data_IF_237442710169
#
_entry.id   IF_237442710169
#
_cell.length_a   1.000
_cell.length_b   1.000
_cell.length_c   1.000
_cell.angle_alpha   90.00
_cell.angle_beta   90.00
_cell.angle_gamma   90.00
#
_symmetry.space_group_name_H-M   'P 1'
#
loop_
_entity.id
_entity.type
_entity.pdbx_description
1 polymer ?
#
# COMPACT_ATOMS: atom_id res chain seq x y z
N UNK A 1 40.12 2.45 24.01
CA UNK A 1 39.10 2.99 23.00
C UNK A 1 38.07 2.60 22.74
N UNK A 2 37.13 1.77 23.07
CA UNK A 2 35.93 1.77 21.83
C UNK A 2 35.45 2.96 21.25
N UNK A 3 35.38 3.63 19.56
CA UNK A 3 35.54 4.20 19.16
C UNK A 3 33.21 4.59 19.66
N UNK A 4 33.12 5.68 19.82
CA UNK A 4 31.47 5.98 19.89
C UNK A 4 30.80 5.43 18.91
N UNK A 5 29.85 4.39 18.61
CA UNK A 5 29.18 3.90 17.60
C UNK A 5 28.72 4.99 16.60
N UNK A 6 28.81 5.26 15.70
CA UNK A 6 27.73 5.72 14.34
C UNK A 6 26.40 5.89 14.89
N UNK A 7 25.81 7.03 14.38
CA UNK A 7 24.33 7.17 14.59
C UNK A 7 23.80 7.65 13.32
N UNK A 8 23.34 6.76 12.69
CA UNK A 8 22.54 7.15 11.53
C UNK A 8 20.64 7.58 11.80
N UNK A 9 20.16 8.39 11.07
CA UNK A 9 18.51 8.75 11.33
C UNK A 9 17.89 7.90 10.23
N UNK A 10 16.99 7.11 10.46
CA UNK A 10 16.15 6.69 9.88
C UNK A 10 14.23 6.85 9.97
N UNK A 11 14.00 7.67 8.32
CA UNK A 11 12.87 7.66 8.49
C UNK A 11 11.92 6.94 7.26
N UNK A 12 10.73 6.65 8.51
CA UNK A 12 9.85 5.12 8.11
C UNK A 12 8.40 5.77 8.12
N UNK A 13 7.34 5.59 7.24
CA UNK A 13 6.01 5.45 7.70
C UNK A 13 5.46 3.98 7.31
N UNK A 14 5.92 3.05 7.18
CA UNK A 14 5.23 1.68 6.90
C UNK A 14 4.99 0.85 8.48
N UNK A 15 5.64 1.53 9.36
CA UNK A 15 5.95 0.64 10.72
C UNK A 15 5.07 1.33 11.61
N UNK A 16 4.08 2.42 11.34
CA UNK A 16 3.21 3.06 12.00
C UNK A 16 1.72 1.90 12.57
N UNK A 17 1.81 2.04 14.23
CA UNK A 17 0.65 1.55 14.46
C UNK A 17 1.43 -0.51 15.26
N UNK A 18 0.97 -1.08 14.70
CA UNK A 18 1.02 -2.19 15.42
C UNK A 18 2.20 -3.00 15.22
N UNK A 19 3.06 -2.58 13.83
CA UNK A 19 3.83 -2.89 13.20
C UNK A 19 5.23 -1.97 14.26
N UNK A 20 5.45 -1.24 14.60
CA UNK A 20 6.27 -0.53 15.75
C UNK A 20 7.21 -1.26 16.29
N UNK A 21 6.69 -1.61 17.14
CA UNK A 21 7.29 -2.91 18.10
C UNK A 21 8.02 -3.91 17.45
N UNK A 22 7.59 -4.02 16.38
CA UNK A 22 8.26 -5.31 15.01
C UNK A 22 9.85 -4.38 14.45
N UNK A 23 9.25 -3.06 13.96
CA UNK A 23 10.77 -2.61 13.53
C UNK A 23 11.49 -3.00 14.48
N UNK A 24 11.27 -2.30 16.21
CA UNK A 24 11.89 -2.20 16.89
C UNK A 24 12.77 -3.18 17.47
N UNK A 25 11.85 -4.36 17.22
CA UNK A 25 13.29 -5.17 17.40
C UNK A 25 14.24 -6.02 16.42
N UNK A 26 13.54 -5.24 14.88
CA UNK A 26 14.28 -5.43 13.95
C UNK A 26 15.49 -4.34 14.06
N UNK A 27 15.40 -3.41 14.40
CA UNK A 27 17.04 -2.50 14.89
C UNK A 27 17.58 -3.16 16.25
N UNK A 28 16.84 -3.66 17.03
CA UNK A 28 17.44 -4.26 18.46
C UNK A 28 18.59 -5.32 17.46
N UNK A 29 17.71 -6.50 16.73
CA UNK A 29 18.93 -7.33 16.06
C UNK A 29 20.36 -6.73 15.29
N UNK A 30 19.78 -5.70 14.47
CA UNK A 30 20.62 -5.02 13.88
C UNK A 30 21.71 -4.43 14.83
N UNK A 31 21.42 -3.65 15.28
CA UNK A 31 22.35 -3.05 16.12
C UNK A 31 23.17 -3.58 17.52
N UNK A 32 22.51 -5.29 17.79
CA UNK A 32 23.78 -6.49 18.23
C UNK A 32 24.49 -7.11 17.29
N UNK A 33 24.32 -6.80 15.96
CA UNK A 33 25.11 -7.66 14.82
C UNK A 33 26.05 -6.50 14.60
N UNK A 34 26.23 -5.32 15.07
CA UNK A 34 26.50 -4.08 14.47
C UNK A 34 26.91 -3.50 15.37
N UNK A 35 27.39 -3.81 16.80
CA UNK A 35 27.56 -2.49 17.31
C UNK A 35 28.56 -1.11 18.08
N UNK A 36 29.00 -1.20 16.63
CA UNK A 36 29.59 0.60 15.68
C UNK A 36 28.72 1.33 15.24
N UNK A 37 27.28 0.91 15.14
CA UNK A 37 25.97 1.68 14.41
C UNK A 37 24.72 1.94 15.47
N UNK A 38 24.33 2.80 15.64
CA UNK A 38 22.99 3.31 16.27
C UNK A 38 21.96 3.83 15.25
N UNK A 39 20.35 3.22 15.69
CA UNK A 39 20.06 3.79 14.57
C UNK A 39 18.57 4.95 15.51
N UNK A 40 18.28 5.91 14.79
CA UNK A 40 17.33 6.59 14.97
C UNK A 40 16.38 6.56 14.32
N UNK A 41 15.00 6.08 14.91
CA UNK A 41 13.99 6.06 14.00
C UNK A 41 13.08 7.11 14.27
N UNK A 42 12.53 7.74 13.49
CA UNK A 42 11.65 8.41 12.98
C UNK A 42 10.53 8.46 12.10
N UNK A 43 9.68 7.68 13.12
CA UNK A 43 8.30 7.44 12.39
C UNK A 43 7.37 9.08 12.23
N UNK A 44 6.87 8.32 11.43
CA UNK A 44 5.87 9.25 10.71
C UNK A 44 4.69 8.50 10.19
N UNK A 45 3.25 8.96 10.22
CA UNK A 45 2.26 8.41 9.68
C UNK A 45 2.31 8.56 7.82
N UNK A 46 1.65 7.59 7.49
CA UNK A 46 1.34 7.30 5.83
C UNK A 46 1.23 8.98 5.18
N UNK A 47 -0.34 9.86 5.59
CA UNK A 47 -0.58 11.07 5.16
C UNK A 47 0.36 12.25 5.98
N UNK A 48 1.35 12.22 6.32
CA UNK A 48 1.93 13.17 6.67
C UNK A 48 3.60 12.93 6.23
N UNK A 49 3.88 11.48 5.95
CA UNK A 49 5.06 11.32 5.86
C UNK A 49 6.15 12.15 4.78
N UNK A 50 5.20 12.16 3.27
CA UNK A 50 6.05 12.41 1.75
C UNK A 50 6.11 13.97 1.97
N UNK A 51 5.14 14.82 2.82
CA UNK A 51 5.35 16.11 3.14
C UNK A 51 5.88 16.60 3.31
N UNK A 52 6.70 15.68 4.83
CA UNK A 52 8.05 16.24 5.82
C UNK A 52 8.83 15.51 5.10
N UNK A 53 9.02 14.43 4.45
CA UNK A 53 10.32 13.76 3.73
C UNK A 53 10.22 14.63 2.38
N UNK A 54 9.80 15.57 2.18
CA UNK A 54 10.11 16.14 0.84
C UNK A 54 10.82 18.00 1.41
N UNK A 55 10.21 18.32 2.47
CA UNK A 55 10.14 19.03 3.17
C UNK A 55 11.92 19.42 3.58
N UNK A 56 11.95 18.36 4.37
CA UNK A 56 13.61 17.45 5.08
C UNK A 56 14.94 17.63 3.51
N UNK A 57 14.23 16.51 2.62
CA UNK A 57 15.26 16.49 1.38
C UNK A 57 15.31 18.00 0.21
N UNK A 58 14.24 18.79 0.55
CA UNK A 58 14.43 20.12 0.11
C UNK A 58 15.11 21.30 0.25
N UNK A 59 15.45 21.05 2.38
CA UNK A 59 16.01 21.68 2.85
C UNK A 59 17.54 21.44 3.33
N UNK A 60 17.83 20.64 2.48
CA UNK A 60 19.33 19.73 3.00
C UNK A 60 19.72 19.43 4.47
N UNK A 61 18.22 18.45 5.08
CA UNK A 61 18.26 17.85 6.13
C UNK A 61 17.77 16.40 5.53
N UNK A 62 18.10 16.49 5.10
CA UNK A 62 17.50 14.80 4.60
C UNK A 62 18.10 14.19 5.49
N UNK A 63 17.56 12.71 6.30
CA UNK A 63 17.06 11.92 7.09
C UNK A 63 18.59 10.86 6.29
N UNK A 64 19.36 9.81 7.31
CA UNK A 64 20.80 9.25 6.48
C UNK A 64 20.30 7.93 5.70
N UNK A 65 18.97 7.54 6.11
CA UNK A 65 18.16 6.55 5.60
C UNK A 65 16.39 6.83 5.43
N UNK A 66 16.07 6.37 4.39
CA UNK A 66 14.24 7.05 3.92
C UNK A 66 13.74 6.15 3.70
N UNK A 67 12.48 5.22 4.17
CA UNK A 67 11.84 4.60 3.29
C UNK A 67 11.02 5.45 2.15
N UNK A 68 10.59 4.35 1.14
CA UNK A 68 10.20 5.31 -0.13
C UNK A 68 9.29 4.21 -0.73
N UNK A 69 7.92 4.69 -0.84
CA UNK A 69 7.36 4.02 -2.08
C UNK A 69 7.72 3.70 -3.36
N UNK A 70 7.17 2.20 -3.73
CA UNK A 70 7.74 2.99 -5.69
C UNK A 70 7.45 3.91 -6.17
N UNK A 71 6.44 4.38 -6.45
CA UNK A 71 5.70 5.68 -7.07
C UNK A 71 6.29 6.88 -7.02
N UNK A 72 6.70 6.79 -4.89
CA UNK A 72 7.91 8.10 -5.68
C UNK A 72 9.02 7.76 -5.76
N UNK A 73 9.49 6.73 -5.92
CA UNK A 73 10.88 6.47 -5.76
C UNK A 73 11.60 7.08 -7.08
N UNK A 74 11.40 7.02 -8.25
CA UNK A 74 11.64 7.08 -9.28
C UNK A 74 12.08 8.86 -9.14
N UNK A 75 10.73 9.78 -9.08
CA UNK A 75 11.31 11.32 -8.47
C UNK A 75 12.32 11.52 -7.42
N UNK A 76 12.75 10.77 -6.95
CA UNK A 76 13.84 10.92 -5.69
C UNK A 76 14.75 10.76 -6.51
N UNK A 77 15.28 9.35 -6.93
CA UNK A 77 16.32 8.78 -7.74
C UNK A 77 17.08 9.86 -9.03
N UNK A 78 16.01 10.20 -9.95
CA UNK A 78 16.29 11.03 -11.32
C UNK A 78 16.43 12.83 -10.36
N UNK A 79 15.87 12.75 -9.22
CA UNK A 79 16.63 14.25 -8.35
C UNK A 79 17.96 14.39 -7.68
N UNK A 80 18.64 12.93 -7.51
CA UNK A 80 19.76 12.73 -7.01
C UNK A 80 19.86 12.84 -5.56
N UNK A 81 18.32 12.38 -5.12
CA UNK A 81 18.58 11.90 -3.52
C UNK A 81 18.38 10.98 -3.08
N UNK A 82 18.89 9.90 -4.04
CA UNK A 82 19.25 8.68 -3.29
C UNK A 82 20.75 8.23 -3.61
N UNK A 83 21.33 7.77 -2.76
CA UNK A 83 22.66 7.54 -2.95
C UNK A 83 23.17 6.24 -4.10
N UNK A 84 24.25 6.20 -4.90
CA UNK A 84 24.54 4.98 -5.28
C UNK A 84 25.33 3.54 -4.74
N UNK A 85 24.48 3.33 -4.24
CA UNK A 85 24.75 1.31 -3.42
C UNK A 85 25.61 0.35 -4.22
N UNK A 86 26.02 0.83 -5.42
CA UNK A 86 26.85 -0.31 -5.88
C UNK A 86 27.63 -0.72 -5.58
N UNK A 87 27.93 -1.82 -5.18
CA UNK A 87 29.23 -2.81 -4.78
C UNK A 87 29.04 -2.78 -2.69
N UNK A 88 27.76 -1.80 -2.33
CA UNK A 88 27.48 -1.98 -1.10
C UNK A 88 26.61 -2.43 -0.36
N UNK A 89 25.65 -3.20 -1.21
CA UNK A 89 24.93 -4.07 -0.91
C UNK A 89 24.94 -5.76 -1.78
N UNK A 90 24.86 -6.32 -0.55
CA UNK A 90 24.76 -8.10 -1.70
C UNK A 90 24.01 -8.33 -2.81
N UNK A 91 23.60 -8.06 -4.07
CA UNK A 91 22.63 -8.34 -4.95
C UNK A 91 22.14 -9.28 -5.21
N UNK A 92 23.21 -10.78 -4.76
CA UNK A 92 22.27 -12.15 -4.79
C UNK A 92 21.44 -12.38 -3.51
N UNK A 93 21.19 -11.84 -2.36
CA UNK A 93 20.03 -11.82 -1.49
C UNK A 93 18.39 -11.30 -1.83
N UNK A 94 18.87 -10.93 -3.54
CA UNK A 94 17.33 -10.55 -4.03
C UNK A 94 17.07 -10.76 -5.36
N UNK A 95 15.96 -11.05 -5.37
CA UNK A 95 15.26 -11.39 -7.00
C UNK A 95 15.93 -10.16 -7.76
N UNK A 96 16.31 -10.97 -8.91
CA UNK A 96 16.27 -10.20 -9.87
C UNK A 96 15.63 -8.84 -10.30
N UNK A 97 13.89 -9.21 -10.59
CA UNK A 97 12.95 -8.41 -10.63
C UNK A 97 13.24 -7.24 -9.79
N UNK A 98 13.09 -7.57 -8.87
CA UNK A 98 13.42 -6.39 -7.71
C UNK A 98 14.69 -5.44 -7.25
N UNK A 99 15.22 -5.91 -8.02
CA UNK A 99 16.52 -4.77 -8.10
C UNK A 99 16.87 -4.26 -9.39
N UNK A 100 16.35 -5.05 -10.30
CA UNK A 100 15.81 -4.20 -11.52
C UNK A 100 15.60 -2.98 -11.55
N UNK A 101 13.67 -3.21 -10.68
CA UNK A 101 12.91 -2.31 -10.59
C UNK A 101 13.79 -0.65 -9.71
N UNK A 102 14.77 -0.81 -8.70
CA UNK A 102 15.61 0.07 -8.32
C UNK A 102 17.03 0.59 -8.61
N UNK A 103 17.00 -0.16 -9.66
CA UNK A 103 18.73 0.10 -10.77
C UNK A 103 18.64 1.42 -11.99
N UNK A 104 19.53 2.14 -11.90
CA UNK A 104 19.55 3.06 -13.87
C UNK A 104 20.77 3.40 -14.01
N UNK A 105 21.13 3.28 -15.15
CA UNK A 105 22.85 2.85 -15.83
C UNK A 105 23.41 1.85 -14.94
N UNK A 106 23.21 0.95 -14.74
CA UNK A 106 23.88 -0.01 -13.99
C UNK A 106 24.62 -0.03 -12.84
N UNK A 107 23.68 1.63 -12.27
CA UNK A 107 23.75 1.70 -10.17
C UNK A 107 22.79 1.02 -10.01
N UNK A 108 22.70 0.69 -8.43
CA UNK A 108 21.83 0.04 -7.62
C UNK A 108 21.26 1.76 -6.42
N UNK A 109 20.11 1.91 -6.06
CA UNK A 109 19.43 3.62 -5.67
C UNK A 109 19.10 2.85 -4.66
N UNK A 110 18.70 1.59 -4.16
CA UNK A 110 17.60 1.49 -3.47
C UNK A 110 17.81 0.05 -2.69
N UNK A 111 17.45 -0.19 -1.79
CA UNK A 111 17.27 -1.48 -1.69
C UNK A 111 15.64 -1.93 -1.09
N UNK A 112 15.49 -2.78 -2.12
CA UNK A 112 13.80 -3.38 -1.98
C UNK A 112 13.60 -3.87 -0.52
N UNK A 113 12.26 -3.44 0.33
CA UNK A 113 12.61 -3.93 1.29
C UNK A 113 10.99 -4.93 1.71
N UNK A 114 9.84 -4.59 1.08
CA UNK A 114 8.53 -5.32 1.12
C UNK A 114 7.73 -5.10 -0.13
N UNK A 115 6.84 -6.22 -0.52
CA UNK A 115 5.91 -5.92 -1.58
C UNK A 115 4.36 -6.51 -0.68
N UNK A 116 3.32 -5.96 -1.63
CA UNK A 116 2.09 -6.32 -0.87
C UNK A 116 0.93 -5.92 -2.10
N UNK A 117 -0.09 -6.64 -1.89
CA UNK A 117 -1.31 -6.28 -2.46
C UNK A 117 -2.30 -5.57 -1.82
N UNK A 118 -4.06 -5.41 -2.24
CA UNK A 118 -4.99 -5.60 -1.23
C UNK A 118 -5.60 -6.85 -2.02
N UNK A 119 -6.31 -7.08 -0.99
CA UNK A 119 -7.33 -8.38 -1.02
C UNK A 119 -8.75 -8.04 -0.61
N UNK A 120 -9.58 -8.77 -0.19
CA UNK A 120 -10.90 -8.51 -0.02
C UNK A 120 -10.70 -9.67 1.29
N UNK A 121 -10.80 -8.99 3.04
CA UNK A 121 -11.30 -9.29 3.86
C UNK A 121 -12.83 -9.57 3.62
N UNK A 122 -13.05 -10.70 4.72
CA UNK A 122 -14.63 -10.40 4.99
C UNK A 122 -14.86 -10.88 6.78
N UNK A 123 -15.76 -10.72 7.07
CA UNK A 123 -16.55 -10.98 8.46
C UNK A 123 -17.18 -12.43 8.32
N UNK A 124 -16.56 -13.36 8.84
CA UNK A 124 -17.44 -14.77 8.98
C UNK A 124 -18.58 -14.84 9.53
N UNK A 125 -18.64 -14.06 11.05
CA UNK A 125 -19.95 -13.99 11.52
C UNK A 125 -21.07 -13.14 10.62
N UNK A 126 -20.71 -11.92 10.21
CA UNK A 126 -21.80 -11.25 9.45
C UNK A 126 -22.27 -12.39 8.24
N UNK A 127 -21.42 -12.89 7.10
CA UNK A 127 -22.06 -13.88 6.08
C UNK A 127 -23.00 -14.70 6.80
N UNK A 128 -22.27 -15.59 7.93
CA UNK A 128 -23.67 -16.87 8.45
C UNK A 128 -24.31 -15.99 8.88
N UNK A 129 -24.86 -14.95 9.80
CA UNK A 129 -26.07 -14.25 9.92
C UNK A 129 -27.00 -13.70 8.92
N UNK A 130 -26.26 -13.51 8.11
CA UNK A 130 -26.91 -13.47 6.45
C UNK A 130 -27.32 -14.66 6.06
N UNK A 131 -26.81 -15.51 6.29
CA UNK A 131 -27.36 -16.94 5.40
C UNK A 131 -26.42 -17.11 3.84
N UNK A 132 -25.42 -16.29 3.51
CA UNK A 132 -24.74 -16.04 2.70
C UNK A 132 -23.62 -17.08 2.48
N UNK A 133 -23.08 -17.18 1.02
CA UNK A 133 -21.71 -18.10 1.30
C UNK A 133 -20.72 -17.04 1.35
N UNK A 134 -19.19 -17.51 1.81
CA UNK A 134 -18.31 -16.88 1.68
C UNK A 134 -17.74 -16.55 0.41
N UNK A 135 -17.12 -15.22 0.24
CA UNK A 135 -16.68 -14.81 -0.98
C UNK A 135 -15.14 -15.87 -1.51
N UNK A 136 -15.32 -15.86 -2.58
CA UNK A 136 -14.45 -16.93 -3.30
C UNK A 136 -13.54 -16.34 -4.38
N UNK A 137 -12.54 -16.94 -5.36
CA UNK A 137 -11.89 -16.42 -6.35
C UNK A 137 -12.56 -15.84 -7.44
N UNK A 138 -13.95 -16.51 -7.60
CA UNK A 138 -14.65 -15.93 -8.68
C UNK A 138 -15.51 -14.66 -8.77
N UNK A 139 -15.88 -13.87 -7.61
CA UNK A 139 -16.08 -12.97 -7.13
C UNK A 139 -16.24 -11.81 -8.19
N UNK A 140 -16.98 -11.57 -8.92
CA UNK A 140 -17.54 -9.76 -9.34
C UNK A 140 -17.90 -9.23 -8.29
N UNK A 141 -17.85 -7.63 -8.77
CA UNK A 141 -18.05 -6.80 -8.18
C UNK A 141 -19.59 -6.83 -8.01
N UNK A 142 -20.75 -8.03 -8.93
CA UNK A 142 -21.97 -7.63 -8.85
C UNK A 142 -22.68 -8.77 -7.62
N UNK A 143 -21.56 -9.51 -7.35
CA UNK A 143 -21.54 -10.50 -6.54
C UNK A 143 -21.27 -9.87 -5.14
N UNK A 144 -20.41 -9.33 -5.11
CA UNK A 144 -20.10 -8.43 -3.82
C UNK A 144 -21.29 -7.36 -3.43
N UNK A 145 -21.51 -7.00 -4.41
CA UNK A 145 -22.71 -5.94 -3.83
C UNK A 145 -23.79 -6.50 -3.64
N UNK A 146 -24.35 -7.69 -4.10
CA UNK A 146 -25.77 -8.46 -3.58
C UNK A 146 -25.52 -8.94 -2.44
N UNK A 147 -24.14 -9.60 -1.90
CA UNK A 147 -23.39 -9.67 -0.38
C UNK A 147 -23.93 -8.64 0.59
N UNK A 148 -22.91 -7.77 -0.18
CA UNK A 148 -23.47 -6.37 0.54
C UNK A 148 -24.94 -6.02 1.41
N UNK A 149 -25.44 -5.86 0.71
CA UNK A 149 -27.21 -5.44 0.23
C UNK A 149 -27.96 -6.45 1.44
N UNK A 150 -27.55 -7.66 1.70
CA UNK A 150 -28.07 -8.95 2.46
C UNK A 150 -27.43 -8.48 3.85
N UNK A 151 -25.90 -8.25 3.99
CA UNK A 151 -25.32 -7.87 5.39
C UNK A 151 -25.82 -6.65 5.79
N UNK A 152 -25.91 -5.78 4.62
CA UNK A 152 -26.43 -3.88 5.57
C UNK A 152 -27.91 -4.28 6.05
N UNK A 153 -28.51 -5.54 6.02
CA UNK A 153 -29.76 -5.99 6.19
C UNK A 153 -30.03 -6.34 7.45
N UNK A 154 -28.88 -6.87 8.10
CA UNK A 154 -28.92 -7.45 9.63
C UNK A 154 -28.91 -5.92 10.52
N UNK A 155 -28.85 -4.74 9.97
CA UNK A 155 -28.96 -3.90 11.18
C UNK A 155 -28.36 -2.56 10.79
N UNK A 156 -28.51 -1.28 11.48
CA UNK A 156 -28.41 0.10 11.19
C UNK A 156 -27.08 0.39 11.32
N UNK A 157 -26.50 -0.05 12.46
CA UNK A 157 -24.74 0.45 12.29
C UNK A 157 -24.08 -1.36 11.36
N UNK A 158 -24.59 -2.13 10.63
CA UNK A 158 -24.07 -2.77 10.00
C UNK A 158 -23.84 -2.53 8.44
N UNK A 159 -22.70 -2.24 8.05
CA UNK A 159 -22.10 -2.26 6.36
C UNK A 159 -21.70 -3.14 5.38
N UNK A 160 -22.32 -3.24 4.11
CA UNK A 160 -21.85 -4.49 3.93
C UNK A 160 -20.27 -4.79 3.06
N UNK A 161 -19.71 -3.44 3.07
CA UNK A 161 -18.15 -3.28 2.72
C UNK A 161 -17.98 -2.18 3.05
N UNK A 162 -16.57 -1.76 2.76
CA UNK A 162 -15.87 -0.55 2.50
C UNK A 162 -14.94 -0.78 1.68
N UNK A 163 -14.66 -0.21 0.38
CA UNK A 163 -13.27 0.34 -0.75
C UNK A 163 -13.39 1.65 -0.22
N UNK A 164 -12.34 2.07 -0.09
CA UNK A 164 -12.01 3.89 -0.37
C UNK A 164 -12.11 4.60 -1.85
N UNK A 165 -13.06 5.91 -1.97
CA UNK A 165 -12.84 6.07 -2.85
C UNK A 165 -11.78 7.12 -3.07
N UNK A 166 -10.13 6.17 -3.28
CA UNK A 166 -9.05 7.02 -3.21
C UNK A 166 -8.36 6.60 -4.88
N UNK A 167 -7.37 8.06 -5.19
CA UNK A 167 -6.61 7.36 -6.33
C UNK A 167 -6.08 6.14 -6.59
N UNK A 168 -5.61 4.91 -5.60
CA UNK A 168 -5.26 3.64 -6.25
C UNK A 168 -6.24 2.31 -6.04
N UNK A 169 -7.38 3.03 -5.42
CA UNK A 169 -8.68 2.00 -5.59
C UNK A 169 -9.00 2.33 -7.33
N UNK A 170 -9.50 3.66 -6.97
CA UNK A 170 -10.03 4.38 -8.53
C UNK A 170 -9.07 3.74 -9.48
N UNK A 171 -7.27 3.73 -9.71
CA UNK A 171 -6.80 3.64 -10.78
C UNK A 171 -6.81 1.93 -11.11
N UNK A 172 -6.51 0.74 -9.98
CA UNK A 172 -6.74 -0.23 -10.20
C UNK A 172 -8.02 -1.19 -10.61
N UNK A 173 -9.49 -0.27 -10.18
CA UNK A 173 -10.52 -0.52 -10.51
C UNK A 173 -10.93 0.07 -12.20
N UNK A 174 -10.45 0.93 -12.49
CA UNK A 174 -10.04 1.28 -14.13
C UNK A 174 -9.31 0.32 -15.14
N UNK A 175 -8.38 -0.18 -14.60
CA UNK A 175 -7.76 -1.24 -15.37
C UNK A 175 -8.21 -2.19 -15.14
N UNK A 176 -9.13 -2.96 -14.11
CA UNK A 176 -9.95 -4.25 -14.27
C UNK A 176 -10.91 -4.06 -14.55
N UNK A 177 -11.72 -2.87 -15.53
CA UNK A 177 -12.55 -2.54 -16.23
C UNK A 177 -11.81 -2.63 -17.67
N UNK A 178 -10.74 -2.33 -18.04
CA UNK A 178 -9.67 -2.20 -19.15
C UNK A 178 -9.49 -1.37 -19.58
N UNK A 179 -9.91 -0.33 -18.57
CA UNK A 179 -9.53 1.65 -19.13
C UNK A 179 -7.98 2.29 -18.48
N UNK A 180 -7.92 2.96 -18.82
CA UNK A 180 -6.56 3.71 -18.61
C UNK A 180 -6.33 4.97 -18.27
N UNK A 181 -5.93 5.71 -17.45
CA UNK A 181 -5.45 7.09 -16.86
C UNK A 181 -4.92 8.11 -17.77
N UNK A 182 -4.22 7.24 -19.00
CA UNK A 182 -3.23 8.00 -19.74
C UNK A 182 -3.18 7.10 -21.19
N UNK A 183 -3.15 7.60 -22.38
CA UNK A 183 -3.24 7.23 -23.54
C UNK A 183 -1.88 6.35 -23.44
N UNK A 184 -1.77 5.72 -24.77
CA UNK A 184 -0.92 4.33 -24.81
C UNK A 184 0.87 4.78 -25.05
N UNK A 185 0.86 5.77 -25.25
CA UNK A 185 2.35 6.72 -25.70
C UNK A 185 2.60 7.31 -24.53
N UNK A 186 1.53 7.69 -23.33
CA UNK A 186 1.78 7.92 -22.16
C UNK A 186 2.13 9.88 -22.51
N UNK A 187 1.99 10.16 -23.32
CA UNK A 187 1.69 11.91 -23.59
C UNK A 187 0.61 12.68 -23.36
N UNK A 188 -0.47 12.21 -22.94
CA UNK A 188 -1.72 12.68 -22.85
C UNK A 188 -2.60 11.64 -21.59
N UNK A 189 -3.09 12.29 -20.55
CA UNK A 189 -4.10 11.97 -19.58
C UNK A 189 -5.53 11.49 -20.13
N UNK A 190 -5.92 10.60 -20.30
CA UNK A 190 -7.63 10.31 -20.65
C UNK A 190 -8.80 9.79 -19.12
N UNK A 191 -8.37 10.33 -18.18
CA UNK A 191 -8.93 9.74 -17.02
C UNK A 191 -10.79 9.69 -17.17
N UNK A 192 -11.26 11.41 -18.10
CA UNK A 192 -12.61 11.50 -18.20
C UNK A 192 -13.56 10.38 -19.18
N UNK A 193 -12.46 9.04 -20.21
CA UNK A 193 -13.13 7.91 -20.91
C UNK A 193 -14.69 8.08 -20.11
N UNK A 194 -15.48 7.24 -21.13
CA UNK A 194 -16.35 6.82 -21.04
C UNK A 194 -16.13 5.49 -20.21
N UNK A 195 -15.38 4.42 -20.56
CA UNK A 195 -15.06 3.76 -19.32
C UNK A 195 -14.83 3.78 -17.97
N UNK A 196 -13.99 4.73 -18.03
CA UNK A 196 -13.61 5.26 -16.38
C UNK A 196 -14.34 5.65 -15.63
N UNK A 197 -15.02 6.85 -16.24
CA UNK A 197 -16.36 7.28 -16.34
C UNK A 197 -17.61 6.22 -15.13
N UNK A 198 -17.80 4.75 -15.82
CA UNK A 198 -18.55 4.02 -15.73
C UNK A 198 -18.31 3.17 -14.16
N UNK A 199 -16.60 3.18 -14.03
CA UNK A 199 -15.98 2.97 -13.35
C UNK A 199 -16.07 3.58 -11.72
N UNK A 200 -16.14 4.94 -11.73
CA UNK A 200 -16.33 5.84 -10.79
C UNK A 200 -18.12 5.90 -10.32
N UNK A 201 -18.68 5.65 -11.56
CA UNK A 201 -19.95 5.77 -11.26
C UNK A 201 -20.57 4.61 -10.25
N UNK A 202 -20.11 3.38 -10.55
CA UNK A 202 -20.38 2.20 -9.62
C UNK A 202 -19.72 2.36 -8.52
N UNK A 203 -18.50 3.33 -7.94
CA UNK A 203 -18.12 3.17 -6.69
C UNK A 203 -18.65 4.03 -6.19
N UNK A 204 -19.16 5.16 -6.39
CA UNK A 204 -20.12 6.29 -6.12
C UNK A 204 -21.75 5.55 -5.65
N UNK A 205 -22.47 4.73 -6.44
CA UNK A 205 -23.23 3.96 -5.97
C UNK A 205 -23.85 3.34 -4.92
N UNK A 206 -22.24 3.01 -4.76
CA UNK A 206 -22.18 2.07 -3.13
C UNK A 206 -22.31 3.08 -1.96
N UNK A 207 -21.68 4.12 -2.22
CA UNK A 207 -21.71 5.07 -0.99
C UNK A 207 -22.65 6.01 -0.50
N UNK A 208 -23.77 6.49 -2.28
CA UNK A 208 -24.46 7.69 -2.28
C UNK A 208 -25.96 6.68 -2.12
N UNK A 209 -26.76 7.54 -1.49
CA UNK A 209 -28.68 7.36 -1.53
C UNK A 209 -28.62 6.47 -0.73
N UNK A 210 -30.23 6.74 -0.14
CA UNK A 210 -30.70 5.71 1.16
C UNK A 210 -30.20 3.88 1.45
N UNK A 211 -30.14 3.95 0.12
CA UNK A 211 -30.02 2.20 -0.16
C UNK A 211 -28.54 1.72 -0.10
N UNK A 212 -27.54 2.77 0.37
CA UNK A 212 -25.81 2.13 0.19
C UNK A 212 -25.73 1.58 1.20
N UNK A 213 -24.76 0.78 0.25
CA UNK A 213 -24.41 -0.51 1.27
C UNK A 213 -23.00 -0.07 1.86
N UNK A 214 -21.81 1.00 1.89
CA UNK A 214 -21.18 1.17 2.13
C UNK A 214 -21.16 2.30 3.08
N UNK A 215 -20.22 2.80 3.78
CA UNK A 215 -20.36 3.98 4.91
C UNK A 215 -19.54 5.10 4.53
N UNK A 216 -20.53 6.29 4.27
CA UNK A 216 -19.62 7.91 4.37
C UNK A 216 -18.71 8.16 5.26
N UNK A 217 -18.16 9.22 5.22
CA UNK A 217 -17.78 9.62 6.17
C UNK A 217 -18.37 10.37 7.58
N UNK A 218 -19.61 10.92 7.34
CA UNK A 218 -20.79 10.81 8.28
C UNK A 218 -20.89 9.56 8.75
N UNK A 219 -21.36 8.58 8.43
CA UNK A 219 -21.73 7.22 9.01
C UNK A 219 -20.72 6.79 9.69
N UNK A 220 -19.35 6.64 9.04
CA UNK A 220 -17.91 6.66 10.20
C UNK A 220 -17.70 7.39 11.26
N UNK A 221 -18.43 8.10 11.74
CA UNK A 221 -18.22 9.57 12.88
C UNK A 221 -16.97 9.61 13.28
N UNK A 222 -15.96 9.41 12.54
CA UNK A 222 -14.21 10.12 13.19
C UNK A 222 -13.50 8.67 12.99
N UNK A 223 -14.28 7.22 13.03
CA UNK A 223 -13.52 5.66 12.84
C UNK A 223 -13.42 6.00 12.12
N UNK A 224 -12.40 4.97 11.69
CA UNK A 224 -11.43 4.29 10.11
C UNK A 224 -12.37 3.28 10.05
N UNK A 225 -11.89 2.74 8.69
CA UNK A 225 -12.71 1.61 7.71
C UNK A 225 -12.17 0.25 8.77
N UNK A 226 -10.77 0.58 9.46
CA UNK A 226 -10.07 -0.61 10.08
C UNK A 226 -10.93 -0.53 11.20
N UNK A 227 -11.18 0.63 11.91
CA UNK A 227 -12.18 0.34 13.52
C UNK A 227 -13.38 0.23 13.30
N UNK A 228 -13.93 0.09 12.07
CA UNK A 228 -15.20 -0.45 11.55
C UNK A 228 -15.29 -1.57 11.56
N UNK A 229 -14.31 -2.35 10.88
CA UNK A 229 -13.90 -4.12 10.48
C UNK A 229 -13.74 -4.82 11.84
N UNK A 230 -12.77 -4.32 12.31
CA UNK A 230 -12.57 -4.68 13.79
C UNK A 230 -13.73 -4.39 14.80
N UNK A 231 -14.57 -3.86 15.17
CA UNK A 231 -15.34 -3.87 16.02
C UNK A 231 -17.18 -5.00 15.04
N UNK A 232 -16.36 -5.11 14.18
CA UNK A 232 -17.26 -6.33 13.40
C UNK A 232 -18.67 -5.71 13.17
N UNK A 233 -18.45 -4.28 12.12
CA UNK A 233 -19.42 -3.65 11.73
C UNK A 233 -19.14 -3.78 9.91
N UNK A 234 -18.10 -4.07 9.40
CA UNK A 234 -18.55 -4.63 8.42
C UNK A 234 -18.70 -5.58 7.73
N UNK A 235 -19.09 -6.00 6.76
CA UNK A 235 -18.96 -7.66 5.84
C UNK A 235 -17.68 -7.73 5.32
N UNK A 236 -17.50 -6.73 4.56
CA UNK A 236 -16.30 -6.72 3.39
C UNK A 236 -15.19 -5.69 3.98
N UNK A 237 -14.16 -5.71 4.08
CA UNK A 237 -12.99 -4.45 3.35
C UNK A 237 -12.08 -5.07 2.74
N UNK A 238 -11.88 -3.82 2.13
CA UNK A 238 -10.73 -3.86 0.92
C UNK A 238 -9.62 -3.57 1.43
N UNK A 239 -8.86 -4.19 1.25
CA UNK A 239 -7.19 -3.47 2.42
C UNK A 239 -6.39 -3.83 1.80
N UNK A 240 -4.84 -3.80 2.06
CA UNK A 240 -3.66 -4.25 2.21
C UNK A 240 -3.27 -5.00 3.03
N UNK A 241 -2.30 -5.82 2.80
CA UNK A 241 -1.95 -7.22 3.57
C UNK A 241 -1.15 -6.94 4.95
N UNK A 242 -1.37 -5.67 5.04
CA UNK A 242 -0.38 -4.87 6.47
C UNK A 242 -1.31 -4.74 7.67
N UNK A 243 -2.45 -5.02 7.30
CA UNK A 243 -3.82 -5.41 8.38
C UNK A 243 -3.62 -6.52 9.38
N UNK A 244 -3.03 -7.39 8.57
CA UNK A 244 -2.95 -8.75 9.05
C UNK A 244 -2.97 -8.77 10.92
N UNK A 245 -2.20 -8.32 11.48
CA UNK A 245 -1.40 -8.16 12.85
C UNK A 245 -2.59 -7.32 13.26
N UNK A 246 -2.99 -6.15 12.57
CA UNK A 246 -4.31 -5.09 13.41
C UNK A 246 -5.72 -6.18 13.55
N UNK A 247 -6.04 -6.64 12.52
CA UNK A 247 -7.37 -7.73 11.99
C UNK A 247 -7.14 -8.89 13.92
N UNK A 248 -5.80 -9.58 13.56
CA UNK A 248 -5.38 -10.55 14.28
C UNK A 248 -5.45 -9.50 15.90
N UNK A 249 -5.12 -8.86 16.04
CA UNK A 249 -5.05 -8.42 17.47
C UNK A 249 -6.61 -7.78 18.38
N UNK A 250 -7.62 -7.13 17.18
CA UNK A 250 -7.92 -6.73 17.54
C UNK A 250 -10.08 -7.03 17.22
N UNK A 251 -9.84 -7.97 16.38
CA UNK A 251 -11.15 -8.94 16.17
C UNK A 251 -11.42 -9.91 17.11
N UNK A 252 -12.41 -9.80 17.64
CA UNK A 252 -13.28 -10.84 18.09
C UNK A 252 -13.96 -11.80 17.75
N UNK A 253 -14.02 -11.93 16.22
CA UNK A 253 -14.68 -12.78 15.25
C UNK A 253 -13.53 -13.74 14.36
N UNK A 254 -14.48 -14.60 14.13
CA UNK A 254 -14.01 -15.09 12.73
C UNK A 254 -13.61 -14.39 11.32
N UNK A 255 -12.38 -14.27 10.97
CA UNK A 255 -12.20 -13.39 9.50
C UNK A 255 -11.46 -14.70 8.68
N UNK A 256 -11.45 -13.44 7.25
CA UNK A 256 -10.56 -14.32 6.18
C UNK A 256 -10.31 -13.24 4.88
N UNK A 257 -9.79 -13.80 4.05
CA UNK A 257 -9.46 -12.87 2.67
C UNK A 257 -9.66 -14.12 1.72
N UNK A 258 -9.93 -13.36 0.60
CA UNK A 258 -10.16 -13.79 -1.18
C UNK A 258 -9.37 -12.62 -1.55
N UNK A 259 -9.01 -13.12 -2.92
CA UNK A 259 -8.99 -12.12 -3.95
C UNK A 259 -9.98 -11.23 -4.35
N UNK A 260 -9.42 -10.04 -4.81
CA UNK A 260 -10.51 -8.85 -4.77
C UNK A 260 -11.43 -8.85 -6.08
N UNK A 261 -12.47 -8.46 -6.28
CA UNK A 261 -13.84 -8.73 -6.70
C UNK A 261 -13.56 -8.04 -8.18
N UNK A 262 -13.69 -8.71 -8.99
CA UNK A 262 -13.25 -8.00 -10.97
C UNK A 262 -14.47 -7.20 -11.46
N UNK A 263 -14.20 -6.16 -11.88
CA UNK A 263 -14.85 -5.58 -13.04
C UNK A 263 -15.04 -6.43 -14.30
N UNK A 264 -14.58 -6.11 -15.55
CA UNK A 264 -13.99 -6.98 -16.51
C UNK A 264 -13.57 -8.39 -16.32
N UNK A 265 -12.14 -8.04 -15.83
CA UNK A 265 -10.94 -8.59 -15.42
C UNK A 265 -10.61 -8.42 -13.90
N UNK A 266 -10.18 -8.95 -13.29
CA UNK A 266 -9.39 -8.84 -11.68
C UNK A 266 -8.59 -8.01 -11.86
N UNK A 267 -8.06 -6.69 -10.96
CA UNK A 267 -6.91 -5.97 -10.60
C UNK A 267 -6.71 -5.46 -8.99
N UNK A 268 -5.62 -5.72 -8.64
CA UNK A 268 -5.13 -5.02 -6.95
C UNK A 268 -4.06 -4.09 -7.64
N UNK A 269 -4.15 -3.37 -6.52
CA UNK A 269 -2.81 -2.01 -6.53
C UNK A 269 -1.71 -3.14 -5.97
N UNK A 270 -0.53 -3.01 -6.69
CA UNK A 270 0.86 -3.59 -5.97
C UNK A 270 1.56 -2.22 -5.46
N UNK A 271 1.86 -2.69 -4.29
CA UNK A 271 2.65 -1.96 -3.54
C UNK A 271 3.82 -2.45 -3.46
N UNK A 272 4.78 -1.81 -3.52
CA UNK A 272 6.42 -1.88 -2.74
C UNK A 272 6.98 -1.12 -2.21
N UNK A 273 7.68 -1.40 -0.84
CA UNK A 273 8.67 -0.30 -0.38
C UNK A 273 9.96 -0.45 -0.44
N UNK A 274 10.52 0.07 -0.62
CA UNK A 274 12.52 0.38 -1.09
C UNK A 274 12.67 1.82 0.33
N UNK A 275 14.03 1.10 0.91
CA UNK A 275 15.00 1.88 2.04
C UNK A 275 15.86 2.59 0.65
N UNK A 276 16.18 3.78 0.65
CA UNK A 276 16.82 4.92 0.50
C UNK A 276 17.85 5.13 1.33
N UNK A 277 19.16 5.32 0.78
CA UNK A 277 20.12 5.79 1.38
C UNK A 277 20.53 7.44 0.79
N UNK A 278 20.69 8.22 2.10
CA UNK A 278 20.36 9.88 0.97
C UNK A 278 21.91 10.54 0.67
N UNK A 279 22.42 10.87 -0.34
CA UNK A 279 23.36 11.73 -1.04
C UNK A 279 23.59 12.81 -0.11
N UNK A 280 22.92 13.15 0.37
CA UNK A 280 23.73 13.82 1.89
C UNK A 280 24.11 13.53 3.03
N UNK A 281 24.04 12.28 3.27
CA UNK A 281 24.50 11.48 4.00
C UNK A 281 25.96 11.95 4.22
N UNK A 282 26.52 11.98 5.69
CA UNK A 282 28.67 11.34 5.77
C UNK A 282 28.51 10.08 6.42
N UNK A 283 27.34 9.60 6.40
CA UNK A 283 27.63 8.24 6.60
C UNK A 283 26.93 7.15 6.22
N UNK A 284 27.21 7.01 4.75
CA UNK A 284 26.70 6.05 4.00
C UNK A 284 26.81 4.90 3.78
N UNK A 285 28.31 4.11 4.29
CA UNK A 285 28.51 3.17 4.08
C UNK A 285 27.82 2.62 5.66
N UNK A 286 27.66 2.99 6.53
CA UNK A 286 26.64 2.71 8.11
C UNK A 286 25.62 2.15 7.46
N UNK A 287 24.75 3.47 6.69
CA UNK A 287 23.17 3.13 6.01
C UNK A 287 23.24 2.50 5.30
N UNK A 288 24.31 2.03 4.39
CA UNK A 288 24.13 0.76 3.63
C UNK A 288 23.83 -0.52 4.14
N UNK A 289 25.07 -0.50 5.52
CA UNK A 289 24.14 -1.75 6.09
C UNK A 289 23.33 -1.92 6.72
N UNK A 290 22.80 -1.25 7.53
CA UNK A 290 21.36 -0.72 7.69
C UNK A 290 20.41 -1.46 6.46
N UNK A 291 20.25 -0.88 5.93
CA UNK A 291 19.29 -1.24 4.83
C UNK A 291 19.07 -2.57 3.96
N UNK A 292 20.69 -2.57 4.09
CA UNK A 292 21.41 -4.46 3.24
C UNK A 292 20.34 -5.35 4.24
N UNK A 293 20.76 -5.36 5.88
CA UNK A 293 20.46 -5.71 6.67
C UNK A 293 18.80 -5.90 6.60
N UNK A 294 18.36 -4.47 6.86
CA UNK A 294 16.73 -4.73 6.89
C UNK A 294 15.80 -5.10 5.88
N UNK A 295 15.88 -5.35 4.68
CA UNK A 295 16.27 -6.24 3.18
C UNK A 295 16.47 -7.43 3.25
N UNK A 296 17.81 -7.80 4.27
CA UNK A 296 18.59 -9.71 3.74
C UNK A 296 18.40 -10.29 4.76
N UNK A 297 18.92 -9.93 6.06
CA UNK A 297 18.98 -10.22 7.34
C UNK A 297 18.32 -11.39 7.69
N UNK A 298 18.66 -12.22 7.81
CA UNK A 298 17.32 -13.75 7.83
C UNK A 298 16.80 -13.62 9.40
N UNK A 299 16.95 -13.38 10.18
CA UNK A 299 16.58 -12.72 11.46
C UNK A 299 15.44 -12.03 11.69
N UNK A 300 15.96 -10.84 10.85
CA UNK A 300 15.00 -9.10 10.37
C UNK A 300 14.04 -9.95 9.32
N UNK A 301 14.48 -10.72 8.58
CA UNK A 301 13.20 -10.99 7.63
C UNK A 301 12.23 -12.34 8.54
N UNK A 302 13.07 -13.04 9.35
CA UNK A 302 12.09 -13.78 10.10
C UNK A 302 11.04 -13.06 11.25
N UNK A 303 11.40 -11.92 11.99
CA UNK A 303 10.65 -11.00 12.18
C UNK A 303 9.44 -10.47 11.54
N UNK A 304 9.67 -9.95 10.16
CA UNK A 304 8.88 -9.76 9.29
C UNK A 304 7.63 -10.58 8.98
N UNK A 305 8.13 -12.03 8.82
CA UNK A 305 7.27 -12.97 8.10
C UNK A 305 6.19 -13.17 9.21
N UNK A 306 6.98 -13.53 10.74
CA UNK A 306 6.14 -13.73 12.30
C UNK A 306 5.04 -12.38 12.23
N UNK A 307 5.52 -11.61 12.17
CA UNK A 307 4.36 -10.28 11.99
C UNK A 307 3.72 -10.34 11.29
N UNK A 308 3.54 -11.21 10.31
CA UNK A 308 2.58 -10.89 8.79
C UNK A 308 2.92 -9.28 8.04
N UNK A 309 3.48 -8.44 8.29
CA UNK A 309 4.13 -7.40 8.11
C UNK A 309 4.67 -7.60 6.79
N UNK A 310 3.96 -7.61 5.32
CA UNK A 310 4.32 -7.40 4.18
C UNK A 310 5.15 -8.41 3.80
N UNK A 311 5.23 -8.78 2.70
CA UNK A 311 6.34 -9.88 1.83
C UNK A 311 7.45 -9.44 1.82
N UNK A 312 8.80 -10.22 1.93
CA UNK A 312 9.87 -9.90 2.04
C UNK A 312 10.55 -9.85 0.37
N UNK A 313 11.20 -9.32 0.04
CA UNK A 313 12.07 -9.10 -1.15
C UNK A 313 13.08 -9.81 -1.92
N UNK A 314 13.11 -10.75 -0.79
CA UNK A 314 14.31 -12.09 -0.66
C UNK A 314 14.10 -12.81 -2.01
N UNK A 315 15.55 -13.10 -2.39
CA UNK A 315 16.00 -14.02 -3.43
C UNK A 315 15.10 -15.37 -2.95
N UNK A 316 15.45 -15.71 -2.09
CA UNK A 316 15.19 -17.58 -1.42
C UNK A 316 13.46 -17.66 -1.05
N UNK A 317 12.99 -17.76 -2.10
CA UNK A 317 11.34 -17.79 -1.80
C UNK A 317 10.65 -18.95 -0.78
N UNK A 318 11.62 -20.06 -0.66
CA UNK A 318 10.96 -20.88 0.22
C UNK A 318 10.61 -21.00 1.70
N UNK A 319 11.26 -19.56 2.28
CA UNK A 319 10.97 -18.84 3.45
C UNK A 319 9.36 -18.64 3.36
N UNK A 320 9.02 -18.05 1.87
CA UNK A 320 7.36 -17.19 2.01
C UNK A 320 6.29 -18.82 2.13
N UNK A 321 6.76 -19.98 1.99
CA UNK A 321 6.10 -21.03 2.30
C UNK A 321 5.63 -21.17 4.02
N UNK A 322 6.30 -20.53 5.04
CA UNK A 322 5.93 -20.50 6.05
C UNK A 322 5.03 -18.86 6.21
N UNK A 323 4.95 -18.57 5.62
CA UNK A 323 3.90 -16.98 5.66
C UNK A 323 2.03 -17.63 5.57
N UNK A 324 2.30 -19.02 4.27
CA UNK A 324 0.98 -19.86 3.83
C UNK A 324 0.38 -20.09 5.73
N UNK A 325 1.22 -21.05 6.39
CA UNK A 325 1.24 -21.47 7.54
C UNK A 325 0.34 -21.10 8.87
N UNK A 326 0.30 -19.47 8.75
CA UNK A 326 0.20 -18.40 9.99
C UNK A 326 -1.73 -18.29 9.56
N UNK A 327 -2.12 -18.11 10.95
CA UNK A 327 -3.44 -18.28 10.68
C UNK A 327 -4.04 -17.01 11.87
N UNK A 328 -4.63 -16.19 11.81
CA UNK A 328 -5.62 -16.37 10.88
C UNK A 328 -4.27 -15.29 9.84
N UNK A 329 -5.23 -14.51 8.38
CA UNK A 329 -6.61 -15.41 8.10
C UNK A 329 -6.13 -16.75 7.54
N UNK A 330 -7.34 -17.75 6.92
CA UNK A 330 -6.96 -18.98 6.86
C UNK A 330 -6.05 -19.29 5.46
N UNK A 331 -6.90 -18.42 4.41
CA UNK A 331 -6.48 -18.71 3.12
C UNK A 331 -5.51 -17.67 2.85
N UNK A 332 -4.15 -17.35 2.90
CA UNK A 332 -2.89 -16.45 2.80
C UNK A 332 -2.82 -16.83 1.21
N UNK A 333 -3.12 -18.12 0.67
CA UNK A 333 -2.74 -18.33 -0.82
C UNK A 333 -3.05 -17.14 -1.54
N UNK A 334 -4.36 -16.40 -1.33
CA UNK A 334 -5.02 -15.48 -1.76
C UNK A 334 -4.10 -14.32 -1.80
N UNK A 335 -3.35 -14.10 -1.46
CA UNK A 335 -2.23 -12.89 -1.14
C UNK A 335 -1.51 -13.37 -2.83
N UNK A 336 -1.10 -14.86 -3.03
CA UNK A 336 -0.31 -14.42 -4.09
C UNK A 336 -0.92 -14.95 -4.96
N UNK A 337 -1.94 -15.04 -4.84
CA UNK A 337 -2.65 -15.17 -6.52
C UNK A 337 -3.45 -14.02 -6.48
N UNK A 338 -3.29 -12.99 -5.55
CA UNK A 338 -3.89 -11.41 -6.34
C UNK A 338 -2.65 -10.80 -6.77
N UNK A 339 -1.29 -11.84 -6.67
CA UNK A 339 -0.10 -11.13 -7.75
C UNK A 339 -0.34 -11.44 -9.02
N UNK A 340 -1.31 -12.32 -9.65
CA UNK A 340 -1.45 -12.28 -11.04
C UNK A 340 -1.73 -11.67 -11.20
N UNK A 341 -2.98 -10.73 -10.74
CA UNK A 341 -3.67 -9.50 -10.80
C UNK A 341 -3.05 -8.32 -10.42
N UNK A 342 -1.76 -7.98 -10.13
CA UNK A 342 -1.54 -6.63 -9.43
C UNK A 342 -1.64 -5.97 -10.81
N UNK A 343 -1.59 -4.20 -10.38
CA UNK A 343 -1.41 -3.49 -11.27
C UNK A 343 -0.77 -2.41 -10.33
N UNK A 344 0.07 -1.38 -11.11
CA UNK A 344 0.86 -0.54 -11.02
C UNK A 344 0.48 0.90 -12.05
N UNK A 345 0.16 2.02 -11.50
CA UNK A 345 0.95 3.29 -12.27
C UNK A 345 2.06 3.13 -12.97
N UNK A 346 2.18 3.65 -14.30
CA UNK A 346 3.27 3.83 -14.90
C UNK A 346 4.45 4.86 -13.94
N UNK A 347 5.85 4.75 -14.20
CA UNK A 347 6.82 5.56 -13.46
C UNK A 347 6.66 6.62 -14.38
N UNK A 348 6.00 8.22 -13.42
CA UNK A 348 5.88 9.57 -13.93
C UNK A 348 6.85 9.92 -13.24
N UNK A 349 7.85 11.24 -14.02
CA UNK A 349 8.69 11.94 -12.81
C UNK A 349 7.75 12.81 -11.69
N UNK A 350 6.39 13.47 -12.10
CA UNK A 350 5.57 14.09 -11.28
C UNK A 350 4.49 13.00 -10.56
N UNK A 351 4.39 11.82 -10.52
CA UNK A 351 3.38 10.74 -10.26
C UNK A 351 2.72 11.45 -8.88
N UNK A 352 3.48 11.64 -7.78
CA UNK A 352 3.37 12.32 -6.85
C UNK A 352 2.49 13.52 -6.57
N UNK A 353 2.37 14.52 -7.83
CA UNK A 353 1.29 15.96 -8.22
C UNK A 353 0.47 15.07 -8.60
N UNK A 354 0.57 14.15 -9.68
CA UNK A 354 -0.95 13.06 -10.47
C UNK A 354 -1.57 12.63 -9.57
N UNK A 355 -1.31 11.89 -8.54
CA UNK A 355 -2.06 11.17 -7.59
C UNK A 355 -2.28 12.16 -6.34
N UNK A 356 -2.21 13.30 -6.17
CA UNK A 356 -2.70 14.51 -5.32
C UNK A 356 -3.92 14.87 -5.84
N UNK A 357 -3.62 15.56 -7.29
CA UNK A 357 -4.24 16.18 -8.16
C UNK A 357 -6.00 15.26 -8.07
N UNK A 358 -5.67 14.33 -8.22
CA UNK A 358 -6.82 12.96 -8.62
C UNK A 358 -7.30 12.85 -6.93
N UNK A 359 -6.71 12.48 -6.07
CA UNK A 359 -6.65 11.98 -4.59
C UNK A 359 -7.81 12.73 -4.12
N UNK A 360 -7.17 14.11 -4.45
CA UNK A 360 -8.34 15.65 -3.60
C UNK A 360 -9.75 15.74 -4.25
N UNK A 361 -9.50 15.46 -5.70
CA UNK A 361 -10.74 15.92 -6.16
C UNK A 361 -11.69 14.01 -5.92
N UNK A 362 -11.28 13.38 -5.98
CA UNK A 362 -12.15 11.84 -5.48
C UNK A 362 -12.56 11.62 -3.84
N UNK A 363 -11.88 12.60 -3.22
CA UNK A 363 -11.76 12.49 -1.74
C UNK A 363 -12.80 13.07 -1.02
N UNK A 364 -13.60 14.02 -2.05
CA UNK A 364 -14.90 14.84 -1.60
C UNK A 364 -16.11 13.94 -2.44
N UNK A 365 -16.04 13.34 -3.41
CA UNK A 365 -16.98 12.78 -3.53
C UNK A 365 -17.59 12.08 -3.11
N UNK A 366 -17.99 11.37 -1.70
CA UNK A 366 -18.47 10.67 -0.94
C UNK A 366 -19.53 11.62 -0.02
N UNK A 367 -19.64 13.12 -0.01
CA UNK A 367 -20.37 13.49 0.96
C UNK A 367 -20.61 15.17 -0.13
N UNK A 368 -20.69 14.66 -1.94
CA UNK A 368 -20.61 15.83 -2.40
C UNK A 368 -21.73 15.53 -3.56
N UNK A 369 -22.47 16.44 -4.69
CA UNK A 369 -23.28 15.93 -5.47
C UNK A 369 -22.42 15.57 -6.88
N UNK A 370 -21.67 16.03 -6.91
CA UNK A 370 -20.76 16.08 -8.29
C UNK A 370 -21.28 14.35 -8.67
N UNK A 371 -21.52 14.46 -9.82
CA UNK A 371 -21.49 13.18 -10.77
C UNK A 371 -20.09 12.90 -11.00
N UNK A 372 -19.91 11.26 -11.46
CA UNK A 372 -18.39 10.86 -11.79
C UNK A 372 -18.03 11.61 -13.05
N UNK A 373 -19.17 11.92 -14.17
CA UNK A 373 -18.45 12.61 -15.22
C UNK A 373 -17.86 13.95 -14.87
N UNK A 374 -18.81 14.99 -14.07
CA UNK A 374 -18.07 15.73 -13.58
C UNK A 374 -16.65 16.15 -12.84
N UNK A 375 -16.22 15.02 -12.04
CA UNK A 375 -15.41 14.98 -11.30
C UNK A 375 -14.14 14.43 -12.13
N UNK A 376 -14.13 13.70 -13.10
CA UNK A 376 -13.14 13.15 -14.02
C UNK A 376 -13.15 14.35 -15.19
N UNK A 377 -13.88 14.98 -15.58
CA UNK A 377 -13.91 16.75 -16.27
C UNK A 377 -12.82 17.19 -15.70
N UNK A 378 -13.12 17.59 -13.86
CA UNK A 378 -12.11 18.79 -13.43
C UNK A 378 -11.26 18.03 -13.50
N UNK A 379 -10.97 16.65 -13.27
CA UNK A 379 -9.42 16.11 -12.68
C UNK A 379 -8.33 16.23 -14.34
N UNK A 380 -9.56 15.69 -15.47
CA UNK A 380 -8.64 15.99 -16.78
C UNK A 380 -8.37 17.42 -16.77
N UNK A 381 -9.00 18.13 -16.38
CA UNK A 381 -8.34 19.74 -16.91
C UNK A 381 -7.65 19.96 -16.11
N UNK A 382 -7.24 19.89 -14.75
CA UNK A 382 -6.36 19.67 -13.47
C UNK A 382 -5.09 19.63 -13.82
N UNK A 383 -4.75 17.94 -14.38
CA UNK A 383 -3.74 17.44 -14.99
C UNK A 383 -2.98 18.04 -16.34
N UNK A 384 -4.33 18.38 -17.15
CA UNK A 384 -4.12 19.14 -18.40
C UNK A 384 -2.90 20.85 -17.99
N UNK A 385 -4.00 21.40 -17.21
CA UNK A 385 -3.41 22.91 -16.50
C UNK A 385 -1.62 22.55 -16.08
N UNK A 386 -1.71 21.47 -15.19
CA UNK A 386 -0.37 21.20 -14.23
C UNK A 386 0.90 20.99 -15.43
N UNK A 387 0.34 20.24 -16.64
CA UNK A 387 1.61 19.68 -17.42
C UNK A 387 2.60 18.84 -17.18
N UNK A 388 2.18 17.88 -16.33
CA UNK A 388 2.96 16.55 -15.61
C UNK A 388 3.56 15.53 -16.18
N UNK A 389 3.26 15.73 -17.65
CA UNK A 389 3.98 14.76 -18.69
C UNK A 389 5.16 14.43 -19.29
#
# INVERSE_FOLDING_TARGET
FAEEPVTITYATFSASGAQEETLKKMVEVFEEKNPDIKVDVQLTGYDDYFTKLATTVGGGNAPDVFEMNMENFLAYMLRGACADLTGLVDPASYSEGTLSAVSSGGKLYAVPMSFSTCVLFYNKALFDQAGIDYPDDTWTWTEAQAAAEKIRALGDDIWGYYQPISYNEFYKSVKGNGGSLLNEDYTAFTVNTPENVAVLEAMLARVRGEDRVMPNAEDMAGRGDWDLFSEGKLGMLVSGIWGFQTFTDQCDFDWDITVEPGFKDKSTFFFANVNCVSTESDKQEAAARFVDAMGSDPDIVQLRLDASWELPTIADQTKLTQYLEVTPPDNREAVFDSMDYAVAPPALLEQGAVSEIIGNVLGTLETNDMTAQEALDEIQAQLEEADLL
#
